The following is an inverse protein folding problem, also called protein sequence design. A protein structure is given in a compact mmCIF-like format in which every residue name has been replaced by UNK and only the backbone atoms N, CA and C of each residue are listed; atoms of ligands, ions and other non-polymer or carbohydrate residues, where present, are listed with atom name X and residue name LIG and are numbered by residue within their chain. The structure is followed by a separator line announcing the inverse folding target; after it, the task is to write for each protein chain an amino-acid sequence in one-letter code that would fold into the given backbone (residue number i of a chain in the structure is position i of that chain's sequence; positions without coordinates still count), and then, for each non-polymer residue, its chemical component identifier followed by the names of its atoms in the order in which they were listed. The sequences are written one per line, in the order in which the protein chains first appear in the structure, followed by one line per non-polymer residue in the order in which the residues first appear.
data_IF_755488340829
#
_entry.id   IF_755488340829
#
_cell.length_a   1.000
_cell.length_b   1.000
_cell.length_c   1.000
_cell.angle_alpha   90.00
_cell.angle_beta   90.00
_cell.angle_gamma   90.00
#
_symmetry.space_group_name_H-M   'P 1'
#
loop_
_entity.id
_entity.type
_entity.pdbx_description
1 polymer ?
#
# COMPACT_ATOMS: atom_id res chain seq x y z
N UNK A 1 10.23 -33.97 -42.65
CA UNK A 1 9.41 -33.41 -41.74
C UNK A 1 9.76 -32.20 -41.28
N UNK A 2 8.77 -31.02 -42.10
CA UNK A 2 9.26 -29.69 -41.63
C UNK A 2 10.17 -29.49 -40.06
N UNK A 3 11.36 -28.60 -40.09
CA UNK A 3 11.97 -28.49 -38.85
C UNK A 3 11.21 -27.54 -37.92
N UNK A 4 11.63 -27.33 -36.60
CA UNK A 4 10.86 -26.54 -35.46
C UNK A 4 10.72 -25.20 -35.79
N UNK A 5 12.09 -24.47 -36.54
CA UNK A 5 12.35 -23.20 -37.37
C UNK A 5 11.19 -23.27 -38.45
N UNK A 6 11.19 -24.19 -39.59
CA UNK A 6 10.22 -23.74 -41.04
C UNK A 6 9.15 -23.22 -40.07
N UNK A 7 8.82 -24.50 -39.45
CA UNK A 7 7.25 -24.04 -38.95
C UNK A 7 7.28 -22.83 -37.65
N UNK A 8 7.95 -22.12 -37.37
CA UNK A 8 8.02 -20.96 -36.65
C UNK A 8 7.86 -20.23 -38.00
N UNK A 9 9.20 -19.93 -39.41
CA UNK A 9 8.81 -18.95 -39.97
C UNK A 9 7.37 -19.44 -40.78
N UNK A 10 6.92 -20.10 -41.22
CA UNK A 10 5.93 -20.23 -41.69
C UNK A 10 4.63 -19.57 -40.47
N UNK A 11 4.50 -19.71 -39.09
CA UNK A 11 3.99 -19.52 -38.40
C UNK A 11 3.69 -17.48 -38.22
N UNK A 12 5.25 -17.23 -38.53
CA UNK A 12 5.47 -15.61 -38.37
C UNK A 12 4.64 -15.25 -39.43
N UNK A 13 4.73 -15.83 -40.88
CA UNK A 13 4.23 -14.73 -41.82
C UNK A 13 2.31 -15.03 -41.75
N UNK A 14 2.23 -16.02 -41.38
CA UNK A 14 0.76 -16.37 -41.07
C UNK A 14 0.50 -15.24 -39.98
N UNK A 15 1.05 -14.57 -38.79
CA UNK A 15 0.56 -14.10 -38.59
C UNK A 15 0.61 -12.49 -38.92
N UNK A 16 2.18 -12.38 -39.73
CA UNK A 16 2.08 -11.04 -40.37
C UNK A 16 0.85 -10.93 -41.38
N UNK A 17 0.51 -12.35 -41.98
CA UNK A 17 -1.34 -11.84 -42.78
C UNK A 17 -2.52 -11.63 -42.18
N UNK A 18 -2.32 -11.50 -40.84
CA UNK A 18 -3.49 -11.71 -40.11
C UNK A 18 -3.96 -12.79 -39.60
N UNK A 19 -3.41 -14.01 -40.27
CA UNK A 19 -4.18 -15.23 -40.34
C UNK A 19 -3.75 -15.86 -38.55
N UNK A 20 -4.43 -15.00 -37.65
CA UNK A 20 -4.31 -15.58 -36.62
C UNK A 20 -4.01 -16.86 -35.47
N UNK A 21 -5.53 -17.48 -35.82
CA UNK A 21 -5.85 -18.87 -35.64
C UNK A 21 -4.88 -20.00 -36.71
N UNK A 22 -4.71 -19.65 -37.98
CA UNK A 22 -3.83 -20.23 -39.13
C UNK A 22 -2.59 -20.37 -38.34
N UNK A 23 -2.14 -18.91 -37.56
CA UNK A 23 -0.80 -18.73 -37.27
C UNK A 23 -0.59 -19.95 -36.03
N UNK A 24 -1.62 -19.71 -34.79
CA UNK A 24 -1.25 -20.29 -33.56
C UNK A 24 -1.19 -21.92 -33.71
N UNK A 25 -2.06 -22.45 -34.50
CA UNK A 25 -1.93 -23.77 -35.22
C UNK A 25 -0.83 -24.16 -35.54
N UNK A 26 -0.25 -23.27 -36.06
CA UNK A 26 1.33 -23.53 -36.68
C UNK A 26 2.06 -23.39 -36.04
N UNK A 27 2.56 -22.76 -34.74
CA UNK A 27 3.13 -22.75 -34.00
C UNK A 27 2.54 -23.66 -32.55
N UNK A 28 1.58 -24.34 -32.64
CA UNK A 28 1.31 -25.51 -31.68
C UNK A 28 2.27 -26.90 -32.40
N UNK A 29 2.17 -27.08 -33.42
CA UNK A 29 2.90 -27.52 -34.28
C UNK A 29 4.51 -27.99 -33.85
N UNK A 30 5.19 -26.52 -33.88
CA UNK A 30 6.51 -25.88 -33.71
C UNK A 30 7.04 -26.38 -32.52
N UNK A 31 5.90 -26.03 -31.30
CA UNK A 31 6.57 -26.23 -30.10
C UNK A 31 6.72 -27.98 -29.75
N UNK A 32 5.19 -29.17 -30.14
CA UNK A 32 5.29 -30.48 -30.59
C UNK A 32 6.81 -30.81 -31.35
N UNK A 33 7.25 -30.21 -32.34
CA UNK A 33 8.52 -30.37 -33.51
C UNK A 33 10.07 -30.46 -32.10
N UNK A 34 9.50 -29.35 -31.30
CA UNK A 34 10.65 -28.57 -30.74
C UNK A 34 11.50 -29.46 -29.72
N UNK A 35 10.21 -30.19 -28.94
CA UNK A 35 10.50 -31.02 -28.08
C UNK A 35 10.99 -30.55 -26.62
N UNK A 36 12.44 -30.71 -25.61
CA UNK A 36 12.67 -30.18 -24.56
C UNK A 36 12.51 -28.80 -24.47
N UNK A 37 12.31 -28.38 -23.51
CA UNK A 37 12.40 -26.45 -22.88
C UNK A 37 13.87 -26.07 -23.86
N UNK A 38 13.86 -24.95 -24.39
CA UNK A 38 15.00 -24.11 -24.78
C UNK A 38 14.54 -22.66 -25.50
N UNK A 39 15.15 -21.64 -25.84
CA UNK A 39 15.41 -20.55 -26.04
C UNK A 39 14.23 -20.55 -27.42
N UNK A 40 14.34 -21.57 -28.00
CA UNK A 40 13.50 -21.76 -29.53
C UNK A 40 12.03 -21.62 -28.95
N UNK A 41 12.09 -22.75 -27.94
CA UNK A 41 10.55 -23.13 -27.25
C UNK A 41 10.14 -22.12 -26.73
N UNK A 42 10.79 -21.16 -25.76
CA UNK A 42 10.43 -20.23 -25.36
C UNK A 42 9.95 -19.04 -26.34
N UNK A 43 10.20 -18.84 -27.99
CA UNK A 43 9.92 -17.43 -28.24
C UNK A 43 8.41 -18.17 -29.11
N UNK A 44 8.38 -19.27 -29.31
CA UNK A 44 7.25 -19.78 -29.86
C UNK A 44 5.94 -19.69 -28.69
N UNK A 45 6.26 -19.91 -27.65
CA UNK A 45 5.03 -19.61 -26.91
C UNK A 45 4.76 -18.10 -26.59
N UNK A 46 5.78 -17.44 -27.00
CA UNK A 46 6.08 -16.12 -26.90
C UNK A 46 5.24 -15.62 -27.95
N UNK A 47 5.06 -16.26 -29.21
CA UNK A 47 4.50 -15.99 -30.42
C UNK A 47 3.50 -16.07 -30.65
N UNK A 48 3.15 -17.42 -30.07
CA UNK A 48 1.66 -18.69 -29.68
C UNK A 48 0.65 -16.87 -29.04
N UNK A 49 1.15 -16.80 -28.01
CA UNK A 49 0.25 -16.04 -27.13
C UNK A 49 0.32 -14.61 -27.74
N UNK A 50 1.10 -13.87 -28.40
CA UNK A 50 0.84 -13.04 -29.43
C UNK A 50 -0.46 -12.98 -30.65
N UNK A 51 -1.30 -14.20 -30.93
CA UNK A 51 -1.73 -14.85 -31.53
C UNK A 51 -2.85 -14.72 -30.97
N UNK A 52 -2.75 -15.31 -29.56
CA UNK A 52 -4.25 -15.24 -29.06
C UNK A 52 -4.50 -14.34 -28.92
N UNK A 53 -3.47 -13.13 -28.12
CA UNK A 53 -3.92 -11.70 -28.39
C UNK A 53 -4.79 -10.89 -28.93
N UNK A 54 -4.42 -11.79 -30.70
CA UNK A 54 -5.17 -10.66 -31.49
C UNK A 54 -6.43 -11.40 -31.48
N UNK A 55 -6.37 -13.21 -31.42
CA UNK A 55 -8.00 -13.81 -31.19
C UNK A 55 -8.75 -13.53 -30.10
N UNK A 56 -8.13 -12.32 -29.26
CA UNK A 56 -8.84 -12.16 -27.90
C UNK A 56 -9.19 -13.44 -27.08
N UNK A 57 -8.41 -14.66 -27.09
CA UNK A 57 -8.14 -15.40 -26.46
C UNK A 57 -7.02 -15.12 -25.34
N UNK A 58 -7.96 -14.60 -24.22
CA UNK A 58 -6.89 -14.07 -23.29
C UNK A 58 -6.48 -15.14 -22.62
N UNK A 59 -7.18 -16.25 -21.68
CA UNK A 59 -6.83 -17.10 -21.19
C UNK A 59 -5.97 -17.49 -21.89
N UNK A 60 -5.82 -18.04 -22.77
CA UNK A 60 -4.21 -19.13 -23.30
C UNK A 60 -3.51 -18.20 -23.98
N UNK A 61 -3.61 -16.71 -24.13
CA UNK A 61 -2.38 -16.13 -24.15
C UNK A 61 -2.08 -15.68 -22.77
N UNK A 62 -2.51 -15.66 -22.03
CA UNK A 62 -1.82 -15.80 -20.33
C UNK A 62 -1.10 -17.37 -19.84
N UNK A 63 -1.70 -18.34 -20.24
CA UNK A 63 -1.15 -19.41 -20.03
C UNK A 63 0.46 -19.49 -20.88
N UNK A 64 0.59 -19.07 -22.22
CA UNK A 64 1.35 -19.16 -23.07
C UNK A 64 2.45 -18.25 -22.80
N UNK A 65 2.21 -16.80 -22.40
CA UNK A 65 3.34 -16.06 -21.71
C UNK A 65 3.81 -16.24 -20.50
N UNK A 66 2.87 -17.18 -19.83
CA UNK A 66 3.72 -17.94 -18.51
C UNK A 66 4.77 -18.95 -18.60
N UNK A 67 4.11 -19.92 -19.48
CA UNK A 67 5.37 -21.31 -19.89
C UNK A 67 6.44 -20.22 -20.79
N UNK A 68 6.43 -19.39 -21.46
CA UNK A 68 7.21 -18.42 -22.05
C UNK A 68 8.06 -17.65 -21.34
N UNK A 69 7.54 -17.49 -19.93
CA UNK A 69 8.43 -16.74 -18.77
C UNK A 69 9.54 -17.89 -18.35
N UNK A 70 9.18 -19.28 -17.86
CA UNK A 70 9.42 -20.41 -17.37
C UNK A 70 10.45 -21.02 -17.94
N UNK A 71 10.48 -21.04 -19.44
CA UNK A 71 11.43 -21.41 -19.97
C UNK A 71 12.58 -20.94 -20.01
N UNK A 72 12.35 -19.38 -19.54
CA UNK A 72 13.77 -18.62 -19.75
C UNK A 72 14.60 -19.02 -18.61
N UNK A 73 15.81 -19.06 -18.12
CA UNK A 73 16.64 -19.82 -17.40
C UNK A 73 16.45 -18.15 -16.00
N UNK A 74 16.05 -18.83 -15.15
CA UNK A 74 15.79 -17.37 -13.93
C UNK A 74 16.78 -16.59 -13.15
N UNK A 75 18.46 -17.31 -13.43
CA UNK A 75 19.09 -16.92 -12.48
C UNK A 75 20.65 -16.64 -13.37
N UNK A 76 20.43 -16.41 -14.35
CA UNK A 76 22.22 -15.77 -15.21
C UNK A 76 21.89 -14.82 -15.48
N UNK A 77 22.94 -13.57 -15.00
CA UNK A 77 23.12 -12.59 -15.57
C UNK A 77 23.79 -13.29 -17.08
N UNK A 78 22.98 -12.95 -18.15
CA UNK A 78 24.16 -13.21 -19.58
C UNK A 78 25.44 -12.54 -19.62
N UNK A 79 26.25 -13.07 -20.07
CA UNK A 79 27.39 -12.39 -20.56
C UNK A 79 27.02 -11.44 -21.43
N UNK A 80 28.19 -10.37 -21.93
CA UNK A 80 27.60 -8.59 -22.37
C UNK A 80 26.76 -9.50 -24.45
N UNK A 81 26.94 -10.12 -24.53
CA UNK A 81 25.91 -10.76 -25.51
C UNK A 81 24.36 -10.61 -25.30
N UNK A 82 23.95 -10.26 -24.61
CA UNK A 82 22.55 -10.43 -23.69
C UNK A 82 21.32 -9.23 -23.95
N UNK A 83 22.22 -8.62 -25.01
CA UNK A 83 21.00 -7.27 -25.78
C UNK A 83 19.67 -8.14 -26.37
N UNK A 84 20.05 -9.05 -27.42
CA UNK A 84 19.08 -9.86 -28.20
C UNK A 84 18.48 -10.31 -27.10
N UNK A 85 18.39 -10.81 -26.10
CA UNK A 85 17.57 -11.36 -25.19
C UNK A 85 17.04 -10.83 -24.01
N UNK A 86 17.52 -10.03 -24.10
CA UNK A 86 16.92 -8.85 -23.00
C UNK A 86 15.29 -8.59 -24.15
N UNK A 87 15.65 -8.36 -25.26
CA UNK A 87 14.66 -7.43 -25.80
C UNK A 87 13.70 -9.11 -26.76
N UNK A 88 13.59 -10.10 -26.11
CA UNK A 88 12.42 -10.82 -25.86
C UNK A 88 12.00 -11.15 -24.51
N UNK A 89 12.76 -10.83 -23.43
CA UNK A 89 11.72 -10.79 -22.42
C UNK A 89 10.59 -9.63 -22.23
N UNK A 90 11.22 -8.70 -22.42
CA UNK A 90 10.34 -7.51 -22.48
C UNK A 90 9.03 -7.47 -23.20
N UNK A 91 9.03 -8.63 -24.74
CA UNK A 91 7.95 -8.87 -25.42
C UNK A 91 6.89 -9.63 -24.14
N UNK A 92 7.40 -10.36 -23.97
CA UNK A 92 6.81 -11.91 -23.00
C UNK A 92 6.33 -11.36 -21.97
N UNK A 93 6.88 -10.34 -20.97
CA UNK A 93 6.01 -9.32 -19.84
C UNK A 93 5.19 -8.47 -20.30
N UNK A 94 5.45 -7.77 -21.73
CA UNK A 94 4.17 -7.67 -22.39
C UNK A 94 3.19 -8.15 -22.53
N UNK A 95 3.10 -9.21 -23.70
CA UNK A 95 2.42 -9.97 -23.64
C UNK A 95 1.35 -10.60 -22.01
N UNK A 96 2.08 -10.51 -21.56
CA UNK A 96 1.56 -11.05 -20.04
C UNK A 96 0.62 -10.29 -19.62
N UNK A 97 1.32 -8.69 -19.36
CA UNK A 97 0.43 -7.98 -18.84
C UNK A 97 -0.58 -7.33 -19.68
N UNK A 98 -0.54 -7.65 -20.96
CA UNK A 98 -1.42 -7.44 -22.00
C UNK A 98 -2.54 -8.18 -21.99
N UNK A 99 -2.93 -9.76 -21.44
CA UNK A 99 -3.54 -10.47 -21.46
C UNK A 99 -4.11 -10.32 -19.97
N UNK A 100 -3.69 -10.22 -19.03
CA UNK A 100 -3.84 -9.84 -17.72
C UNK A 100 -5.17 -8.78 -17.44
N UNK A 101 -4.43 -7.71 -18.00
CA UNK A 101 -5.54 -6.36 -18.62
C UNK A 101 -6.32 -6.93 -18.87
N UNK A 102 -6.47 -7.44 -20.06
CA UNK A 102 -7.35 -7.68 -21.23
C UNK A 102 -8.37 -8.87 -19.83
N UNK A 103 -8.05 -9.51 -18.66
CA UNK A 103 -9.03 -10.00 -17.86
C UNK A 103 -9.23 -9.54 -16.80
N UNK A 104 -9.22 -7.75 -16.78
CA UNK A 104 -9.27 -7.25 -15.47
C UNK A 104 -8.54 -7.88 -14.34
N UNK A 105 -7.79 -8.72 -14.48
CA UNK A 105 -6.52 -8.50 -13.22
C UNK A 105 -5.44 -7.62 -13.17
N UNK A 106 -6.08 -6.15 -13.08
CA UNK A 106 -4.83 -5.40 -12.98
C UNK A 106 -4.28 -4.85 -12.29
N UNK A 107 -3.82 -5.34 -11.10
CA UNK A 107 -2.75 -5.66 -10.09
C UNK A 107 -1.87 -6.13 -10.79
N UNK A 108 -2.07 -7.72 -11.31
CA UNK A 108 -1.19 -8.63 -11.83
C UNK A 108 -0.47 -8.06 -12.98
N UNK A 109 -1.13 -7.45 -13.77
CA UNK A 109 -1.76 -6.43 -15.02
C UNK A 109 -0.18 -5.63 -14.52
N UNK A 110 0.07 -4.77 -14.03
CA UNK A 110 0.82 -3.58 -13.14
C UNK A 110 2.19 -4.46 -13.36
N UNK A 111 2.17 -5.54 -12.08
CA UNK A 111 3.29 -6.27 -11.42
C UNK A 111 4.24 -6.45 -13.22
N UNK A 112 3.24 -7.28 -14.01
CA UNK A 112 3.81 -7.76 -15.19
C UNK A 112 4.19 -6.69 -16.10
N UNK A 113 3.83 -5.99 -15.99
CA UNK A 113 4.27 -4.30 -17.57
C UNK A 113 5.60 -3.91 -15.92
N UNK A 114 5.54 -3.47 -15.08
CA UNK A 114 6.79 -3.06 -13.91
C UNK A 114 8.38 -4.24 -14.06
N UNK A 115 7.70 -5.36 -14.26
CA UNK A 115 9.26 -6.50 -14.81
C UNK A 115 9.48 -6.33 -15.91
N UNK A 116 8.68 -6.19 -16.95
CA UNK A 116 8.99 -5.85 -18.11
C UNK A 116 9.71 -4.66 -18.40
N UNK A 117 9.73 -3.02 -17.43
CA UNK A 117 10.32 -2.44 -17.64
C UNK A 117 11.26 -2.12 -16.91
N UNK A 118 11.44 -3.00 -16.05
CA UNK A 118 12.72 -2.89 -15.33
C UNK A 118 13.57 -3.68 -16.10
N UNK A 119 13.32 -4.67 -16.89
CA UNK A 119 14.01 -5.85 -18.51
C UNK A 119 14.43 -4.98 -19.50
N UNK A 120 13.97 -4.27 -19.90
CA UNK A 120 14.01 -3.23 -20.95
C UNK A 120 13.82 -1.87 -20.63
N UNK A 121 14.63 -0.69 -19.65
CA UNK A 121 14.33 0.65 -19.45
C UNK A 121 13.95 1.41 -20.50
N UNK A 122 14.23 1.39 -21.83
CA UNK A 122 14.36 1.90 -22.84
C UNK A 122 12.86 1.80 -23.83
N UNK A 123 11.87 1.06 -23.79
CA UNK A 123 10.71 0.50 -24.05
C UNK A 123 9.66 0.86 -23.30
N UNK A 124 9.42 2.68 -24.23
CA UNK A 124 8.37 3.22 -23.28
C UNK A 124 7.13 2.94 -23.73
N UNK A 125 6.69 2.26 -24.40
CA UNK A 125 5.52 1.68 -24.61
C UNK A 125 5.02 0.48 -23.80
N UNK A 126 6.03 -0.24 -22.77
CA UNK A 126 6.05 -0.80 -21.56
C UNK A 126 5.40 -0.13 -20.41
N UNK A 127 6.52 1.24 -19.87
CA UNK A 127 6.27 2.37 -19.72
C UNK A 127 4.93 3.09 -19.34
N UNK A 128 4.25 3.43 -20.46
CA UNK A 128 3.32 4.39 -20.75
C UNK A 128 1.81 3.11 -20.34
N UNK A 129 2.03 2.11 -20.49
CA UNK A 129 1.01 1.05 -20.34
C UNK A 129 0.82 0.61 -18.80
N UNK A 130 2.11 0.52 -18.29
CA UNK A 130 1.66 0.43 -16.78
C UNK A 130 1.61 1.81 -15.91
N UNK A 131 1.69 2.91 -16.46
CA UNK A 131 1.29 4.12 -16.15
C UNK A 131 -0.52 4.42 -16.20
N UNK A 132 -0.79 3.68 -17.63
CA UNK A 132 -2.27 3.51 -17.64
C UNK A 132 -3.09 2.40 -16.76
N UNK A 133 -2.58 1.01 -16.82
CA UNK A 133 -2.83 0.52 -15.93
C UNK A 133 -2.92 0.92 -14.13
N UNK A 134 -2.31 1.70 -14.00
CA UNK A 134 -1.92 2.60 -12.62
C UNK A 134 -3.00 3.36 -12.16
N UNK A 135 -3.36 4.07 -13.42
CA UNK A 135 -4.69 5.23 -13.58
C UNK A 135 -5.42 4.29 -13.30
N UNK A 136 -5.65 3.10 -13.84
CA UNK A 136 -7.58 2.39 -14.08
C UNK A 136 -7.45 2.27 -12.73
N UNK A 137 -6.51 1.33 -12.25
CA UNK A 137 -6.67 0.70 -10.38
C UNK A 137 -7.03 1.96 -9.69
N UNK A 138 -6.57 3.29 -10.22
CA UNK A 138 -7.18 4.53 -8.78
C UNK A 138 -8.39 4.67 -9.19
N UNK A 139 -9.02 4.52 -10.23
CA UNK A 139 -9.87 5.18 -10.69
C UNK A 139 -11.57 3.89 -10.30
N UNK A 140 -10.82 2.63 -10.62
CA UNK A 140 -11.65 1.45 -9.67
C UNK A 140 -11.86 1.74 -8.62
N UNK A 141 -10.40 2.14 -7.72
CA UNK A 141 -10.34 2.23 -5.74
C UNK A 141 -11.58 3.37 -5.86
N UNK A 142 -11.39 4.68 -6.62
CA UNK A 142 -12.62 5.69 -6.19
C UNK A 142 -14.07 5.46 -6.22
N UNK A 143 -14.40 4.93 -7.66
CA UNK A 143 -15.65 3.97 -7.80
C UNK A 143 -16.33 3.23 -6.93
N UNK A 144 -15.33 1.94 -6.88
CA UNK A 144 -15.39 1.08 -5.38
C UNK A 144 -15.78 2.36 -4.21
N UNK A 145 -14.96 3.59 -3.56
CA UNK A 145 -15.03 4.16 -2.31
C UNK A 145 -16.60 4.89 -2.34
N UNK A 146 -16.50 4.91 -3.29
CA UNK A 146 -18.27 5.94 -4.04
C UNK A 146 -19.69 4.96 -3.45
N UNK A 147 -19.16 4.03 -3.89
CA UNK A 147 -20.35 2.54 -4.01
C UNK A 147 -20.11 2.17 -2.67
N UNK A 148 -19.46 2.13 -1.79
CA UNK A 148 -19.40 1.90 0.00
C UNK A 148 -19.99 3.24 0.53
N UNK A 149 -19.72 4.10 0.15
CA UNK A 149 -20.34 5.72 0.47
C UNK A 149 -22.12 5.74 0.11
N UNK A 150 -22.28 5.17 -0.67
CA UNK A 150 -23.88 5.33 -0.99
C UNK A 150 -24.13 4.30 -0.71
N UNK A 151 -24.02 3.05 -0.36
CA UNK A 151 -24.36 1.55 0.20
C UNK A 151 -24.28 2.24 2.02
N UNK A 152 -23.43 2.72 2.72
CA UNK A 152 -23.74 3.33 4.29
C UNK A 152 -24.62 3.82 4.15
N UNK A 153 -25.03 5.25 3.22
CA UNK A 153 -25.98 5.82 3.06
C UNK A 153 -27.07 5.51 2.95
N UNK A 154 -27.28 4.34 2.39
CA UNK A 154 -28.27 4.30 2.33
C UNK A 154 -28.51 3.02 3.39
N UNK A 155 -28.16 2.55 4.30
CA UNK A 155 -28.05 2.03 5.38
C UNK A 155 -28.53 2.72 6.82
N UNK A 156 -27.70 3.89 6.40
CA UNK A 156 -28.55 4.89 7.84
C UNK A 156 -29.43 5.17 7.52
N UNK A 157 -30.20 5.42 6.31
CA UNK A 157 -31.69 5.45 6.06
C UNK A 157 -32.36 4.41 6.68
N UNK A 158 -31.94 3.27 6.41
CA UNK A 158 -32.76 2.25 6.76
C UNK A 158 -32.62 1.92 8.21
N UNK A 159 -31.58 2.04 9.09
CA UNK A 159 -31.66 2.01 10.24
C UNK A 159 -32.22 2.97 11.25
N UNK A 160 -32.88 4.30 10.27
CA UNK A 160 -33.38 5.53 11.18
C UNK A 160 -32.32 6.36 11.89
N UNK A 161 -30.96 5.80 11.66
CA UNK A 161 -30.24 7.02 12.33
C UNK A 161 -29.76 8.38 11.22
N UNK A 162 -30.62 9.53 11.94
CA UNK A 162 -30.27 11.12 11.54
C UNK A 162 -28.79 11.22 10.78
N UNK A 163 -28.67 11.39 9.34
CA UNK A 163 -27.66 11.55 8.78
C UNK A 163 -27.81 13.41 8.87
N UNK A 164 -26.71 14.33 9.75
CA UNK A 164 -26.97 15.86 9.46
C UNK A 164 -26.31 15.89 8.25
N UNK A 165 -26.79 16.04 7.02
CA UNK A 165 -26.47 16.05 5.79
C UNK A 165 -25.50 17.32 5.23
N UNK A 166 -24.16 17.08 4.98
CA UNK A 166 -23.55 18.37 4.21
C UNK A 166 -24.01 18.87 3.15
N UNK A 167 -25.25 19.64 3.31
CA UNK A 167 -25.16 20.53 1.64
C UNK A 167 -24.85 21.94 2.67
N UNK A 168 -24.49 22.11 3.71
CA UNK A 168 -24.47 23.36 4.26
C UNK A 168 -22.86 23.95 4.10
N UNK A 169 -22.13 22.99 4.17
CA UNK A 169 -20.37 23.01 3.36
C UNK A 169 -20.13 22.88 1.89
N UNK A 170 -20.76 22.39 1.62
CA UNK A 170 -20.15 22.36 0.35
C UNK A 170 -20.19 23.43 -0.47
N UNK A 171 -21.39 24.04 -0.47
CA UNK A 171 -21.52 25.53 -1.25
C UNK A 171 -20.07 26.16 -0.55
N UNK A 172 -19.84 26.37 0.34
CA UNK A 172 -18.99 27.15 1.12
C UNK A 172 -17.04 26.92 0.23
N UNK A 173 -17.44 25.73 0.46
CA UNK A 173 -15.99 25.07 -0.29
C UNK A 173 -15.76 25.27 -1.90
N UNK A 174 -17.05 25.55 -2.78
CA UNK A 174 -16.83 25.28 -4.04
C UNK A 174 -16.87 27.03 -4.43
N UNK A 175 -17.62 27.84 -3.64
CA UNK A 175 -17.43 29.76 -3.92
C UNK A 175 -15.69 30.08 -3.34
N UNK A 176 -15.03 29.37 -2.47
CA UNK A 176 -13.97 29.92 -2.22
C UNK A 176 -12.64 29.65 -3.11
N UNK A 177 -13.03 28.33 -4.35
CA UNK A 177 -11.65 28.26 -5.07
C UNK A 177 -12.04 29.25 -6.12
N UNK A 178 -13.09 30.50 -6.48
CA UNK A 178 -13.20 31.52 -7.63
C UNK A 178 -13.45 32.97 -7.30
N UNK A 179 -12.54 33.30 -7.24
CA UNK A 179 -12.44 34.64 -6.13
C UNK A 179 -12.51 34.59 -4.55
N UNK A 180 -11.14 35.57 -4.24
CA UNK A 180 -10.91 37.15 -4.35
C UNK A 180 -9.50 37.03 -3.90
N UNK A 181 -8.75 37.64 -4.76
CA UNK A 181 -7.73 38.97 -4.62
C UNK A 181 -8.94 40.32 -4.37
N UNK A 182 -8.62 40.72 -2.84
CA UNK A 182 -9.03 42.34 -2.32
C UNK A 182 -9.07 41.98 -0.74
N UNK A 183 -8.60 42.86 0.17
CA UNK A 183 -7.85 43.54 1.26
C UNK A 183 -9.14 43.82 1.95
N UNK A 184 -9.54 43.04 3.16
CA UNK A 184 -10.33 44.33 4.05
C UNK A 184 -10.45 43.80 5.55
N UNK A 185 -10.07 44.44 6.40
CA UNK A 185 -9.31 44.68 7.75
C UNK A 185 -10.73 44.48 8.82
N UNK A 186 -10.31 43.93 9.59
CA UNK A 186 -11.16 44.51 11.29
C UNK A 186 -12.75 43.93 11.78
N UNK A 187 -12.31 43.00 13.32
CA UNK A 187 -13.47 43.19 14.34
C UNK A 187 -12.80 41.94 14.94
N UNK A 188 -12.81 42.61 16.42
CA UNK A 188 -12.13 41.20 17.40
C UNK A 188 -13.31 40.87 18.12
N UNK A 189 -12.71 39.02 18.15
CA UNK A 189 -13.09 38.04 18.85
C UNK A 189 -13.50 37.16 18.16
N UNK A 190 -12.78 36.17 17.69
CA UNK A 190 -13.00 35.12 16.69
C UNK A 190 -11.34 34.35 17.24
N UNK A 191 -11.56 33.20 17.94
CA UNK A 191 -10.55 32.13 17.85
C UNK A 191 -9.47 32.27 16.82
N UNK A 192 -8.12 32.46 16.53
CA UNK A 192 -7.31 32.43 15.77
C UNK A 192 -6.85 31.58 14.71
N UNK A 193 -7.86 31.09 13.95
CA UNK A 193 -6.96 30.00 12.76
C UNK A 193 -5.75 30.51 11.96
N UNK A 194 -4.58 30.82 12.72
CA UNK A 194 -3.56 31.02 11.61
C UNK A 194 -2.66 30.15 12.27
N UNK A 195 -1.50 30.03 10.82
CA UNK A 195 -0.76 28.86 10.52
C UNK A 195 -0.84 27.60 10.56
N UNK A 196 -1.49 27.01 9.68
CA UNK A 196 -1.42 25.75 9.07
C UNK A 196 -0.37 25.65 8.20
N UNK A 197 0.22 25.08 7.99
CA UNK A 197 1.32 25.06 6.97
C UNK A 197 0.44 24.51 5.35
N UNK A 198 1.01 25.04 4.52
CA UNK A 198 0.09 24.51 3.20
C UNK A 198 0.48 23.25 2.78
N UNK A 199 -0.69 21.99 2.51
CA UNK A 199 -0.48 20.29 2.27
C UNK A 199 0.88 20.03 1.44
N UNK A 200 1.57 20.99 0.86
CA UNK A 200 2.49 21.35 -0.12
C UNK A 200 4.34 21.57 0.99
N UNK A 201 3.59 22.46 1.87
CA UNK A 201 4.88 22.62 3.00
C UNK A 201 5.07 21.27 3.80
N UNK A 202 4.02 20.65 4.15
CA UNK A 202 4.13 19.36 4.86
C UNK A 202 4.90 18.22 4.09
N UNK A 203 5.22 18.44 2.98
CA UNK A 203 4.96 17.46 1.58
C UNK A 203 6.36 17.69 1.67
N UNK A 204 7.03 19.09 1.54
CA UNK A 204 8.72 19.06 1.14
C UNK A 204 9.43 18.83 3.03
N UNK A 205 9.01 18.84 3.77
CA UNK A 205 9.55 18.78 5.27
C UNK A 205 9.70 17.16 5.70
N UNK A 206 9.12 16.02 4.86
CA UNK A 206 9.52 14.79 5.70
C UNK A 206 10.52 13.86 4.80
N UNK A 207 10.91 14.77 3.60
CA UNK A 207 11.74 14.10 2.80
C UNK A 207 13.58 14.93 3.63
N UNK A 208 14.63 13.81 3.11
CA UNK A 208 16.23 14.86 3.66
C UNK A 208 16.33 15.35 2.27
N UNK A 209 17.63 15.67 2.51
CA UNK A 209 18.13 16.76 1.38
C UNK A 209 18.58 15.40 0.32
N UNK A 210 18.44 14.31 0.13
CA UNK A 210 18.69 13.33 -0.48
C UNK A 210 17.32 13.16 -1.34
N UNK A 211 16.21 13.36 -0.63
CA UNK A 211 15.26 13.34 -1.09
C UNK A 211 14.27 11.94 -0.76
N UNK A 212 15.04 11.61 -0.03
CA UNK A 212 14.61 9.79 1.09
C UNK A 212 13.58 10.66 2.23
N UNK A 213 12.51 9.93 2.17
CA UNK A 213 11.38 9.70 3.72
C UNK A 213 13.09 9.48 4.83
N UNK A 214 12.63 10.48 5.52
CA UNK A 214 13.39 11.00 6.69
C UNK A 214 12.40 9.80 7.64
N UNK A 215 13.10 9.05 9.28
CA UNK A 215 12.22 8.25 9.55
C UNK A 215 11.24 8.71 10.60
N UNK A 216 11.10 9.91 11.23
CA UNK A 216 10.17 11.21 11.65
C UNK A 216 9.88 12.25 11.28
N UNK A 217 9.59 12.00 9.88
CA UNK A 217 9.53 12.94 9.21
C UNK A 217 7.89 13.09 8.63
N UNK A 218 6.67 12.62 9.20
CA UNK A 218 5.91 12.32 9.07
C UNK A 218 4.96 13.48 10.84
N UNK A 219 5.81 13.63 11.45
CA UNK A 219 5.72 14.41 13.02
C UNK A 219 5.27 15.70 12.92
N UNK A 220 6.75 16.03 11.21
CA UNK A 220 7.48 17.15 11.02
C UNK A 220 6.03 18.30 10.91
N UNK A 221 5.79 19.88 11.77
CA UNK A 221 4.90 20.64 11.42
C UNK A 221 3.29 20.02 12.31
N UNK A 222 3.10 19.07 12.36
CA UNK A 222 2.19 18.47 13.51
C UNK A 222 1.90 19.24 14.78
N UNK A 223 3.09 19.58 15.11
CA UNK A 223 2.93 20.38 16.53
C UNK A 223 2.75 19.14 17.88
N UNK A 224 1.53 19.62 18.62
CA UNK A 224 1.07 18.78 20.02
C UNK A 224 0.18 17.41 19.30
N UNK A 225 -0.43 17.76 17.89
CA UNK A 225 -0.89 16.87 16.82
C UNK A 225 -0.10 15.58 16.45
N UNK A 226 0.85 15.24 16.91
CA UNK A 226 1.85 14.13 16.49
C UNK A 226 1.63 13.45 17.69
N UNK A 227 1.41 13.06 18.89
CA UNK A 227 0.77 12.15 19.70
C UNK A 227 -0.31 11.99 19.59
N UNK A 228 -1.48 12.49 19.08
CA UNK A 228 -2.43 11.63 18.10
C UNK A 228 -2.65 11.02 16.72
N UNK A 229 -1.66 11.47 16.29
CA UNK A 229 -1.31 10.95 15.07
C UNK A 229 -0.78 9.41 15.36
N UNK A 230 0.14 9.25 15.59
CA UNK A 230 0.80 8.19 16.45
C UNK A 230 -0.02 6.80 16.79
N UNK A 231 -1.04 7.20 17.81
CA UNK A 231 -1.91 6.51 18.53
C UNK A 231 -2.97 5.97 17.54
N UNK A 232 -3.18 7.38 16.17
CA UNK A 232 -4.25 6.80 15.43
C UNK A 232 -3.82 5.61 14.47
N UNK A 233 -2.22 5.59 13.92
CA UNK A 233 -1.73 5.29 13.19
C UNK A 233 -1.66 3.91 13.87
N UNK A 234 -1.41 3.76 15.00
CA UNK A 234 -1.67 2.48 15.59
C UNK A 234 -3.11 1.58 15.30
N UNK A 235 -4.47 2.51 16.27
CA UNK A 235 -5.82 2.04 15.57
C UNK A 235 -6.00 1.67 14.11
N UNK A 236 -5.47 2.55 13.31
CA UNK A 236 -5.60 2.13 11.48
C UNK A 236 -5.02 0.87 11.46
N UNK A 237 -3.86 0.53 12.27
CA UNK A 237 -2.99 -0.76 11.65
C UNK A 237 -3.66 -1.96 12.37
N UNK A 238 -4.12 -1.53 13.28
CA UNK A 238 -5.10 -2.68 14.03
C UNK A 238 -6.34 -3.39 13.27
N UNK A 239 -7.07 -2.20 12.67
CA UNK A 239 -8.08 -2.41 12.04
C UNK A 239 -7.89 -2.92 10.38
N UNK A 240 -6.40 -2.50 9.89
CA UNK A 240 -5.89 -2.70 8.57
C UNK A 240 -5.74 -4.48 8.45
N UNK A 241 -5.16 -4.86 9.94
CA UNK A 241 -4.77 -6.32 9.70
C UNK A 241 -6.00 -7.18 10.21
N UNK A 242 -6.59 -6.89 11.02
CA UNK A 242 -8.19 -6.92 10.85
C UNK A 242 -9.09 -7.95 9.32
N UNK A 243 -8.84 -6.48 8.94
CA UNK A 243 -9.60 -6.12 7.34
C UNK A 243 -8.77 -7.11 6.35
N UNK A 244 -7.32 -6.52 6.26
CA UNK A 244 -6.33 -7.35 5.51
C UNK A 244 -5.29 -7.98 5.65
N UNK A 245 -4.97 -7.53 6.87
CA UNK A 245 -3.96 -8.83 7.56
C UNK A 245 -4.36 -10.48 7.64
N UNK A 246 -5.39 -10.55 6.70
CA UNK A 246 -5.75 -12.29 6.85
C UNK A 246 -6.43 -12.79 8.19
N UNK A 247 -7.56 -11.51 8.71
CA UNK A 247 -7.99 -11.43 9.78
C UNK A 247 -7.51 -12.11 11.21
N UNK A 248 -5.89 -11.48 11.17
CA UNK A 248 -5.36 -11.19 12.44
C UNK A 248 -5.89 -10.08 13.41
N UNK A 249 -6.69 -10.87 14.08
CA UNK A 249 -7.26 -10.01 15.03
C UNK A 249 -6.54 -9.68 16.74
N UNK A 250 -6.23 -8.61 17.05
CA UNK A 250 -5.31 -7.99 18.41
C UNK A 250 -5.80 -7.11 18.51
N UNK A 251 -5.35 -5.95 19.69
CA UNK A 251 -5.84 -4.93 20.27
C UNK A 251 -7.20 -4.95 20.63
N UNK A 252 -7.50 -3.56 20.02
CA UNK A 252 -9.14 -3.41 19.84
C UNK A 252 -10.18 -4.34 18.86
N UNK A 253 -9.54 -5.08 18.30
CA UNK A 253 -10.40 -5.52 17.47
C UNK A 253 -10.12 -7.15 17.76
N UNK A 254 -9.64 -7.84 18.98
CA UNK A 254 -9.65 -9.06 19.48
C UNK A 254 -11.08 -9.39 20.39
N UNK A 255 -11.65 -9.69 20.02
CA UNK A 255 -13.36 -10.27 20.84
C UNK A 255 -12.91 -10.21 22.61
N UNK A 256 -11.48 -11.08 22.72
CA UNK A 256 -11.10 -11.34 23.98
C UNK A 256 -10.15 -10.10 24.54
N UNK A 257 -10.12 -8.74 24.07
CA UNK A 257 -9.16 -7.49 24.05
C UNK A 257 -9.87 -7.39 25.98
N UNK A 258 -9.01 -7.15 26.65
CA UNK A 258 -9.02 -6.40 27.98
C UNK A 258 -8.32 -4.57 27.93
N UNK A 259 -8.26 -4.10 28.97
CA UNK A 259 -7.38 -2.91 29.08
C UNK A 259 -5.95 -3.24 28.63
N UNK A 260 -5.62 -4.68 29.74
CA UNK A 260 -3.99 -4.76 29.90
C UNK A 260 -3.75 -5.35 28.19
N UNK A 261 -4.43 -6.39 27.21
CA UNK A 261 -3.84 -6.77 26.26
C UNK A 261 -3.89 -5.68 25.16
N UNK A 262 -4.55 -4.64 25.28
CA UNK A 262 -4.62 -3.32 24.29
C UNK A 262 -2.97 -2.59 24.53
N UNK A 263 -3.14 -2.31 26.52
CA UNK A 263 -2.01 -1.94 26.55
C UNK A 263 -0.65 -2.53 25.99
N UNK A 264 -0.21 -3.72 26.29
CA UNK A 264 0.36 -4.29 25.78
C UNK A 264 0.56 -4.25 24.35
N UNK A 265 -0.20 -4.27 23.36
CA UNK A 265 -0.04 -4.83 22.36
C UNK A 265 -0.07 -3.00 21.36
N UNK A 266 -0.21 -1.95 22.36
CA UNK A 266 0.33 -0.22 21.85
C UNK A 266 1.64 -0.20 22.11
N UNK A 267 1.90 -0.90 23.58
CA UNK A 267 3.98 -0.70 23.71
C UNK A 267 4.60 -1.30 23.00
N UNK A 268 4.37 -2.15 22.44
CA UNK A 268 4.59 -3.08 21.30
C UNK A 268 4.93 -1.77 19.81
N UNK A 269 3.96 -1.72 19.70
CA UNK A 269 4.06 -0.99 18.71
C UNK A 269 5.23 0.76 18.70
N UNK A 270 4.64 0.93 19.89
CA UNK A 270 5.02 2.13 20.67
C UNK A 270 7.24 1.55 20.93
N UNK A 271 7.60 0.41 21.24
CA UNK A 271 8.67 -0.23 21.23
C UNK A 271 9.37 -0.42 19.43
N UNK A 272 7.99 -0.64 18.21
CA UNK A 272 8.69 -0.92 17.13
C UNK A 272 9.28 0.49 16.77
N UNK A 273 8.55 1.57 16.82
CA UNK A 273 8.29 2.60 16.84
C UNK A 273 9.82 4.03 16.80
N UNK A 274 9.89 3.29 18.26
CA UNK A 274 11.44 3.33 18.88
C UNK A 274 12.64 3.18 17.54
N UNK A 275 13.04 1.82 17.54
CA UNK A 275 13.39 0.53 17.15
C UNK A 275 13.31 1.03 15.53
N UNK A 276 12.26 1.72 14.81
CA UNK A 276 11.99 2.15 13.37
C UNK A 276 13.00 3.88 13.29
N UNK A 277 12.94 4.39 14.28
CA UNK A 277 13.24 6.28 14.23
C UNK A 277 12.43 6.71 14.07
N UNK A 278 11.04 6.22 13.94
CA UNK A 278 9.98 6.64 14.01
C UNK A 278 9.38 8.15 14.58
N UNK A 279 9.53 7.82 16.50
CA UNK A 279 10.01 8.91 17.16
C UNK A 279 10.73 9.84 17.24
N UNK A 280 10.13 11.18 16.97
CA UNK A 280 11.07 12.27 16.68
C UNK A 280 12.43 12.50 17.90
N UNK A 281 13.20 12.59 17.67
CA UNK A 281 14.36 12.23 18.21
C UNK A 281 14.64 14.29 19.05
N UNK A 282 13.87 14.92 18.75
CA UNK A 282 14.23 16.27 20.06
C UNK A 282 12.20 16.52 20.17
N UNK A 283 12.46 17.23 21.18
CA UNK A 283 10.63 17.31 21.77
C UNK A 283 9.86 16.34 21.84
N UNK A 284 9.79 15.08 21.73
CA UNK A 284 9.09 14.10 22.38
C UNK A 284 8.67 13.90 23.42
N UNK A 285 7.76 13.80 23.69
CA UNK A 285 7.50 13.58 25.51
C UNK A 285 6.16 12.15 25.38
N UNK A 286 6.68 11.77 26.34
CA UNK A 286 5.79 9.91 26.41
C UNK A 286 4.78 10.30 27.40
N UNK A 287 4.57 11.61 28.59
CA UNK A 287 3.57 12.05 28.83
C UNK A 287 2.36 11.72 28.17
N UNK A 288 3.27 13.18 27.19
CA UNK A 288 1.68 13.74 26.84
C UNK A 288 0.91 12.36 25.38
N UNK A 289 2.03 11.63 24.90
CA UNK A 289 1.66 10.56 24.56
C UNK A 289 0.63 9.50 24.80
N UNK A 290 0.87 9.23 26.20
CA UNK A 290 0.12 8.67 27.35
C UNK A 290 -1.59 9.25 28.04
N UNK A 291 -1.15 10.00 27.57
CA UNK A 291 -2.51 11.57 27.34
C UNK A 291 -3.20 11.20 26.36
N UNK A 292 -2.61 11.20 25.21
CA UNK A 292 -3.43 11.35 23.78
C UNK A 292 -3.89 9.68 23.73
N UNK A 293 -3.24 8.56 24.08
CA UNK A 293 -3.45 7.15 24.20
C UNK A 293 -4.99 7.13 25.10
N UNK A 294 -4.67 7.55 26.35
CA UNK A 294 -5.81 7.35 27.33
C UNK A 294 -7.42 7.52 26.48
N UNK A 295 -7.09 8.64 25.75
CA UNK A 295 -8.42 9.22 24.98
C UNK A 295 -8.49 8.49 23.83
N UNK A 296 -7.84 8.06 23.16
CA UNK A 296 -7.85 7.63 21.99
C UNK A 296 -8.21 6.18 21.86
N UNK A 297 -7.32 5.48 22.47
CA UNK A 297 -7.28 3.80 22.65
C UNK A 297 -8.44 3.08 22.61
N UNK A 298 -9.77 3.56 23.79
CA UNK A 298 -10.56 2.99 23.91
C UNK A 298 -11.42 2.93 22.49
N UNK A 299 -11.25 3.67 21.81
CA UNK A 299 -12.39 3.94 20.50
C UNK A 299 -11.85 3.29 19.23
N UNK A 300 -12.78 2.63 18.76
CA UNK A 300 -12.21 2.24 17.48
C UNK A 300 -11.76 2.96 15.91
N UNK A 301 -11.31 3.11 15.62
CA UNK A 301 -10.71 3.68 14.54
C UNK A 301 -10.55 3.62 12.89
N UNK A 302 -12.08 3.25 12.11
CA UNK A 302 -11.41 2.58 10.67
C UNK A 302 -11.34 4.09 9.70
N UNK A 303 -11.27 3.78 8.48
CA UNK A 303 -10.73 4.52 7.57
C UNK A 303 -11.50 5.73 7.61
N UNK A 304 -12.80 5.29 7.57
CA UNK A 304 -13.64 6.77 7.41
C UNK A 304 -13.43 7.59 8.89
N UNK A 305 -13.41 7.19 9.81
CA UNK A 305 -12.48 8.34 10.96
C UNK A 305 -11.55 8.92 10.87
N UNK A 306 -10.62 8.58 10.08
CA UNK A 306 -9.03 8.92 9.70
C UNK A 306 -9.21 10.16 8.67
N UNK A 307 -10.44 10.29 7.74
CA UNK A 307 -10.88 10.87 6.75
C UNK A 307 -11.32 11.91 7.33
N UNK A 308 -12.67 11.99 7.94
CA UNK A 308 -13.00 12.78 8.68
C UNK A 308 -12.03 13.68 9.54
N UNK A 309 -11.06 12.85 10.57
CA UNK A 309 -10.47 13.66 11.23
C UNK A 309 -8.83 14.82 10.57
N UNK A 310 -8.97 13.67 9.49
CA UNK A 310 -7.17 14.35 9.30
C UNK A 310 -7.54 14.87 7.53
N UNK A 311 -8.28 14.84 7.17
CA UNK A 311 -8.36 15.33 5.46
C UNK A 311 -7.97 14.52 4.51
N UNK A 312 -8.56 13.80 3.68
CA UNK A 312 -7.98 12.43 3.46
C UNK A 312 -6.99 11.81 3.45
N UNK A 313 -7.02 10.48 3.39
CA UNK A 313 -6.20 9.76 3.84
C UNK A 313 -5.22 9.14 2.39
N UNK A 314 -4.12 9.75 2.01
CA UNK A 314 -3.41 9.39 0.53
C UNK A 314 -2.47 8.25 1.20
N UNK A 315 -2.36 7.53 1.23
CA UNK A 315 -1.88 6.03 1.36
C UNK A 315 -0.78 5.59 0.98
N UNK A 316 -0.83 6.30 -0.79
CA UNK A 316 -0.10 5.92 -1.94
C UNK A 316 0.75 7.30 -2.05
N UNK A 317 0.53 8.44 -1.47
CA UNK A 317 1.37 9.54 -1.66
C UNK A 317 2.55 9.19 -0.79
N UNK A 318 2.54 8.14 0.08
CA UNK A 318 3.84 7.63 1.02
C UNK A 318 4.38 6.36 0.69
N UNK A 319 3.61 5.76 0.02
CA UNK A 319 4.13 4.36 -0.35
C UNK A 319 4.95 4.47 -1.64
N UNK A 320 4.80 5.85 -2.90
CA UNK A 320 5.15 5.88 -3.94
C UNK A 320 6.39 6.95 -4.06
N UNK A 321 6.67 7.34 -3.06
CA UNK A 321 7.48 8.25 -2.91
C UNK A 321 7.16 9.79 -3.80
N UNK A 322 5.58 10.02 -3.77
CA UNK A 322 5.20 10.85 -4.45
C UNK A 322 4.88 12.24 -3.37
N UNK A 323 5.86 12.33 -2.42
CA UNK A 323 6.12 13.50 -1.77
C UNK A 323 5.22 14.27 -0.81
N UNK A 324 4.45 13.14 -0.18
CA UNK A 324 3.93 13.30 1.32
C UNK A 324 4.49 11.77 2.21
N UNK A 325 4.99 11.63 3.20
CA UNK A 325 5.64 10.72 3.93
C UNK A 325 4.41 10.93 5.02
N UNK A 326 3.08 11.85 4.73
CA UNK A 326 2.30 11.97 5.94
C UNK A 326 1.01 11.22 5.44
N UNK A 327 0.70 9.74 6.08
CA UNK A 327 -0.78 9.17 5.59
C UNK A 327 -0.09 8.17 7.48
N UNK A 328 -1.63 7.73 8.04
CA UNK A 328 -1.62 7.00 9.10
C UNK A 328 -1.22 5.56 8.68
N UNK A 329 -1.76 4.87 7.48
CA UNK A 329 -0.96 3.45 7.10
C UNK A 329 0.41 3.10 6.82
N UNK A 330 0.50 4.27 6.01
CA UNK A 330 2.46 4.26 5.82
C UNK A 330 3.59 4.44 6.96
N UNK A 331 2.76 5.77 8.26
CA UNK A 331 3.54 5.57 9.20
C UNK A 331 3.54 4.49 10.12
N UNK A 332 2.05 3.47 9.89
CA UNK A 332 2.23 2.31 10.49
C UNK A 332 3.25 1.26 9.91
N UNK A 333 2.96 1.31 8.60
CA UNK A 333 3.69 0.59 7.88
C UNK A 333 5.73 0.27 8.30
N UNK A 334 5.91 1.53 8.08
CA UNK A 334 6.89 2.03 8.69
C UNK A 334 7.33 1.72 9.79
N UNK A 335 6.55 2.06 11.09
CA UNK A 335 7.00 1.60 12.48
C UNK A 335 7.06 0.13 12.11
N UNK A 336 6.55 -0.41 11.69
CA UNK A 336 6.30 -2.12 11.90
C UNK A 336 7.51 -2.73 11.08
N UNK A 337 7.89 -1.79 10.16
CA UNK A 337 8.69 -2.70 8.96
C UNK A 337 8.03 -3.67 8.06
N UNK A 338 6.87 -4.35 8.44
CA UNK A 338 5.89 -4.81 7.82
C UNK A 338 4.75 -4.35 6.92
N UNK A 339 4.65 -4.90 5.91
CA UNK A 339 3.46 -3.82 4.98
C UNK A 339 1.82 -4.83 5.41
N UNK A 340 0.81 -4.14 5.07
CA UNK A 340 -0.33 -5.03 5.42
C UNK A 340 -0.57 -6.40 4.90
N UNK A 341 0.36 -6.45 3.66
CA UNK A 341 -0.05 -8.05 3.20
C UNK A 341 1.14 -9.01 3.85
N UNK A 342 1.83 -8.12 5.00
CA UNK A 342 2.56 -9.31 5.96
C UNK A 342 3.60 -9.49 5.48
N UNK A 343 4.20 -8.39 4.02
CA UNK A 343 5.52 -8.42 3.35
C UNK A 343 6.56 -7.49 4.33
N UNK A 344 7.94 -7.84 4.50
CA UNK A 344 8.41 -7.06 5.26
C UNK A 344 9.87 -7.74 5.30
N UNK A 345 11.26 -6.91 5.84
CA UNK A 345 12.45 -7.62 6.47
C UNK A 345 12.21 -8.79 7.30
N UNK A 346 13.00 -9.99 7.50
CA UNK A 346 12.75 -11.07 8.29
C UNK A 346 13.27 -10.27 9.50
N UNK A 347 14.58 -9.10 9.76
CA UNK A 347 14.68 -8.53 11.02
C UNK A 347 13.24 -7.70 11.85
N UNK A 348 12.75 -7.14 11.01
CA UNK A 348 11.43 -6.33 11.14
C UNK A 348 10.38 -7.90 11.93
N UNK A 349 9.94 -8.71 11.44
CA UNK A 349 9.20 -9.63 11.98
C UNK A 349 9.65 -10.02 12.88
N UNK A 350 10.96 -10.86 12.93
CA UNK A 350 11.54 -11.50 14.07
C UNK A 350 11.62 -9.99 15.73
N UNK A 351 12.33 -8.90 15.22
CA UNK A 351 11.67 -8.41 16.73
C UNK A 351 9.87 -8.34 16.76
N UNK A 352 9.25 -7.86 16.31
CA UNK A 352 7.96 -7.61 16.49
C UNK A 352 7.88 -9.21 17.01
N UNK A 353 7.89 -10.26 16.21
CA UNK A 353 7.94 -11.47 17.25
C UNK A 353 7.80 -11.75 18.96
N UNK A 354 9.48 -11.19 19.21
CA UNK A 354 10.11 -11.30 20.25
C UNK A 354 9.64 -10.24 21.29
N UNK A 355 9.58 -9.75 20.51
CA UNK A 355 8.25 -8.18 21.51
C UNK A 355 6.98 -9.06 22.23
N UNK A 356 6.16 -8.96 21.09
CA UNK A 356 4.69 -9.66 21.30
C UNK A 356 5.29 -11.26 22.18
N UNK A 357 6.04 -12.13 22.40
CA UNK A 357 6.45 -12.72 23.17
C UNK A 357 6.89 -12.43 24.67
N UNK A 358 7.69 -11.71 24.63
CA UNK A 358 7.82 -10.37 26.49
C UNK A 358 6.71 -9.88 26.62
N UNK A 359 5.69 -9.39 25.89
CA UNK A 359 5.16 -8.37 26.54
C UNK A 359 3.65 -9.15 26.55
N UNK A 360 2.85 -9.72 25.67
CA UNK A 360 1.58 -10.34 25.53
C UNK A 360 1.37 -11.38 27.04
N UNK A 361 0.23 -11.13 27.56
CA UNK A 361 -0.07 -11.69 28.96
C UNK A 361 0.93 -11.13 29.89
N UNK A 362 1.49 -10.43 30.30
CA UNK A 362 2.60 -10.11 30.71
C UNK A 362 2.89 -8.69 31.54
N UNK A 363 1.38 -8.10 31.23
CA UNK A 363 1.47 -6.83 31.66
C UNK A 363 1.91 -6.84 33.40
N UNK A 364 0.41 -7.49 34.16
CA UNK A 364 1.26 -7.52 35.72
C UNK A 364 2.62 -7.62 35.76
N UNK A 365 3.01 -8.51 35.07
CA UNK A 365 4.38 -9.00 35.64
C UNK A 365 5.64 -7.69 35.07
N UNK A 366 5.72 -7.21 34.39
CA UNK A 366 6.33 -6.14 33.56
C UNK A 366 5.92 -4.84 34.20
N UNK A 367 4.58 -4.45 35.04
CA UNK A 367 4.55 -2.93 35.96
C UNK A 367 5.09 -3.68 37.55
N UNK A 368 5.30 -4.56 37.51
CA UNK A 368 5.72 -4.71 39.09
C UNK A 368 7.53 -4.88 38.38
N UNK A 369 8.12 -5.44 37.98
CA UNK A 369 9.68 -5.52 37.70
C UNK A 369 9.73 -4.75 36.31
N UNK A 370 9.96 -3.69 35.93
CA UNK A 370 9.70 -3.32 34.88
C UNK A 370 11.57 -3.44 34.01
N UNK A 371 12.43 -3.50 35.02
CA UNK A 371 13.94 -3.28 34.61
C UNK A 371 14.16 -2.53 33.70
N UNK A 372 14.95 -2.49 32.83
CA UNK A 372 14.92 -1.53 31.45
C UNK A 372 13.72 -1.46 30.22
N UNK A 373 12.71 -2.39 30.66
CA UNK A 373 11.79 -2.80 29.51
C UNK A 373 11.13 -1.81 29.36
N UNK A 374 11.02 -0.32 29.86
CA UNK A 374 10.31 0.84 29.82
C UNK A 374 11.07 2.08 29.25
N UNK A 375 12.23 1.80 29.85
CA UNK A 375 13.67 2.99 29.19
C UNK A 375 12.93 3.71 27.91
N UNK A 376 13.32 2.95 26.70
CA UNK A 376 12.84 3.64 25.51
C UNK A 376 11.36 4.32 25.03
N UNK A 377 10.88 3.85 26.02
CA UNK A 377 9.56 4.18 25.91
C UNK A 377 8.75 5.43 26.73
N UNK A 378 9.39 6.08 27.67
CA UNK A 378 9.31 7.06 28.53
C UNK A 378 8.99 6.23 30.14
N UNK A 379 9.44 5.47 30.23
CA UNK A 379 9.97 4.54 31.69
C UNK A 379 8.08 4.21 32.00
N UNK A 380 8.04 3.25 32.95
CA UNK A 380 6.86 2.36 33.53
C UNK A 380 5.61 3.52 33.68
N UNK A 381 5.96 4.70 34.37
CA UNK A 381 5.60 5.38 35.15
C UNK A 381 4.61 6.56 34.18
N UNK A 382 5.02 6.82 32.94
CA UNK A 382 3.77 7.43 31.70
C UNK A 382 2.51 5.92 31.63
N UNK A 383 3.24 4.66 31.75
CA UNK A 383 2.45 3.51 31.18
C UNK A 383 1.68 3.19 32.14
N UNK A 384 1.43 3.53 33.29
CA UNK A 384 0.85 3.87 34.47
C UNK A 384 -0.10 4.74 34.44
N UNK A 385 0.09 5.80 34.07
CA UNK A 385 0.01 7.22 34.17
C UNK A 385 -1.75 6.51 32.85
N UNK A 386 -1.05 5.72 31.28
CA UNK A 386 -1.81 5.60 30.06
C UNK A 386 -3.09 4.46 31.20
N UNK A 387 -2.52 3.28 31.79
CA UNK A 387 -3.56 2.81 32.35
C UNK A 387 -4.81 3.21 33.45
N UNK A 388 -4.36 3.89 34.20
CA UNK A 388 -5.37 4.68 35.44
C UNK A 388 -6.24 5.61 34.34
N UNK A 389 -5.74 6.41 33.16
CA UNK A 389 -6.58 7.51 32.75
C UNK A 389 -7.19 6.78 31.72
N UNK A 390 -6.73 5.41 30.88
CA UNK A 390 -7.51 4.93 30.21
C UNK A 390 -9.20 4.32 30.55
N UNK A 391 -9.96 4.96 29.51
CA UNK A 391 -11.58 4.32 29.55
C UNK A 391 -12.36 3.00 29.71
N UNK A 392 -13.39 2.39 30.03
CA UNK A 392 -13.35 1.19 29.53
C UNK A 392 -13.50 1.59 27.90
N UNK A 393 -13.33 -0.13 27.02
CA UNK A 393 -13.27 -0.19 25.88
C UNK A 393 -14.47 -0.28 25.47
N UNK A 394 -14.49 0.64 24.03
CA UNK A 394 -15.67 0.67 23.51
C UNK A 394 -15.86 -0.78 22.46
N UNK A 395 -16.36 -1.92 22.88
CA UNK A 395 -17.14 -3.04 22.08
C UNK A 395 -17.63 -2.86 21.04
N UNK A 396 -17.42 -2.88 20.03
CA UNK A 396 -17.71 -2.93 18.18
C UNK A 396 -19.04 -3.41 18.20
#
# INVERSE_FOLDING_TARGET
MATNEDLKEQGNALFTAGKYAEAADVYTQAIAAAGAPSTSTATLFSNRSAAYLQLKDYTKALQDSEQARHSFPARAPPPMSAVKLRGTWDKAHWRHGAALEALGRYEEALKAFTRGAKANPSNEVIKGRAAAVRAKLRELERERYVADQKQARQRAREYGVGVRTDREKMTAATAASNNVATTMSFGPGGINVSADMSTRDARAAALGPDGKPIPDGWARGLGERQYGWLVDSYRMRVDDDNVHGGGNRHGLNDPKADKATVLEDFLVYCKMAVAAGAVPSEGWDWAKLADAAAELLPRHFAKADAIQKYGSENYFDGKMGMGSCRSLRHTAEFVLGISLHGEGPLTAARRLKKLQERSVGQWAALKEKPGTFFDDVGGVDAWLRLEGAMRPLQRR
#
